data_IF_901528479801
#
_entry.id   IF_901528479801
#
_cell.length_a   1.000
_cell.length_b   1.000
_cell.length_c   1.000
_cell.angle_alpha   90.00
_cell.angle_beta   90.00
_cell.angle_gamma   90.00
#
_symmetry.space_group_name_H-M   'P 1'
#
loop_
_entity.id
_entity.type
_entity.pdbx_description
1 polymer ?
#
# COMPACT_ATOMS: atom_id res chain seq x y z
N UNK A 1 -16.35 17.77 30.85
CA UNK A 1 -16.23 16.30 30.50
C UNK A 1 -15.63 15.47 31.72
N UNK A 2 -16.55 14.59 32.21
CA UNK A 2 -16.64 13.90 33.44
C UNK A 2 -15.55 12.96 33.46
N UNK A 3 -14.44 12.96 34.41
CA UNK A 3 -13.24 12.01 34.60
C UNK A 3 -14.02 10.72 35.07
N UNK A 4 -13.25 9.60 35.08
CA UNK A 4 -13.71 8.14 35.31
C UNK A 4 -13.45 8.32 37.33
N UNK A 5 -14.60 7.78 37.64
CA UNK A 5 -14.33 7.68 39.11
C UNK A 5 -13.16 7.08 39.62
N UNK A 6 -11.88 7.46 40.67
CA UNK A 6 -11.06 7.21 41.14
C UNK A 6 -11.34 5.55 41.82
N UNK A 7 -12.42 5.37 42.10
CA UNK A 7 -12.36 3.89 42.77
C UNK A 7 -12.25 2.97 41.55
N UNK A 8 -13.05 3.05 40.64
CA UNK A 8 -13.17 2.45 39.21
C UNK A 8 -11.57 2.74 38.37
N UNK A 9 -11.08 3.31 38.75
CA UNK A 9 -9.49 3.37 37.92
C UNK A 9 -8.56 2.51 39.06
N UNK A 10 -8.89 2.28 40.75
CA UNK A 10 -8.30 1.44 41.49
C UNK A 10 -8.90 0.16 41.58
N UNK A 11 -9.59 -0.32 40.94
CA UNK A 11 -10.12 -1.72 40.77
C UNK A 11 -9.76 -2.24 39.11
N UNK A 12 -9.57 -1.31 38.41
CA UNK A 12 -8.73 -1.38 36.91
C UNK A 12 -7.37 -1.95 36.94
N UNK A 13 -6.72 -1.23 38.13
CA UNK A 13 -5.09 -0.97 38.20
C UNK A 13 -4.72 -2.28 38.94
N UNK A 14 -5.28 -2.43 39.73
CA UNK A 14 -5.46 -3.78 40.74
C UNK A 14 -6.05 -5.52 40.06
N UNK A 15 -5.97 -5.49 39.02
CA UNK A 15 -6.61 -6.19 38.09
C UNK A 15 -8.18 -7.09 38.50
N UNK A 16 -9.13 -6.39 39.29
CA UNK A 16 -10.49 -6.91 39.84
C UNK A 16 -10.82 -6.34 38.80
N UNK A 17 -11.60 -7.73 39.26
CA UNK A 17 -13.06 -7.79 38.03
C UNK A 17 -14.32 -6.71 37.77
N UNK A 18 -14.25 -5.99 36.56
CA UNK A 18 -15.00 -5.17 36.25
C UNK A 18 -15.82 -5.80 35.54
N UNK A 19 -17.46 -5.02 35.10
CA UNK A 19 -18.40 -5.95 33.97
C UNK A 19 -17.73 -5.23 32.82
N UNK A 20 -17.77 -5.96 31.60
CA UNK A 20 -17.02 -5.93 30.58
C UNK A 20 -17.44 -4.25 29.88
N UNK A 21 -18.45 -3.78 29.87
CA UNK A 21 -18.60 -2.56 29.44
C UNK A 21 -18.48 -1.32 30.09
N UNK A 22 -18.19 -1.81 31.87
CA UNK A 22 -17.24 -0.50 32.52
C UNK A 22 -15.68 -0.47 31.77
N UNK A 23 -15.05 -1.99 31.53
CA UNK A 23 -14.03 -2.00 31.24
C UNK A 23 -13.73 -1.02 29.79
N UNK A 24 -14.35 -1.61 29.23
CA UNK A 24 -14.29 -0.81 27.74
C UNK A 24 -14.31 0.41 28.02
N UNK A 25 -15.74 0.98 28.48
CA UNK A 25 -15.74 2.64 28.61
C UNK A 25 -14.41 3.39 29.17
N UNK A 26 -13.88 2.63 30.03
CA UNK A 26 -13.06 2.78 30.75
C UNK A 26 -11.57 3.33 29.91
N UNK A 27 -11.40 2.06 29.52
CA UNK A 27 -10.35 1.69 28.75
C UNK A 27 -10.53 2.71 27.04
N UNK A 28 -11.20 3.40 26.24
CA UNK A 28 -11.77 4.09 25.62
C UNK A 28 -11.70 5.74 25.67
N UNK A 29 -12.11 5.88 27.53
CA UNK A 29 -12.30 6.87 27.95
C UNK A 29 -10.25 7.70 28.23
N UNK A 30 -9.43 6.45 28.91
CA UNK A 30 -8.14 6.50 29.07
C UNK A 30 -7.08 6.76 28.20
N UNK A 31 -7.95 6.38 26.48
CA UNK A 31 -7.51 6.90 25.30
C UNK A 31 -6.75 8.29 24.84
N UNK A 32 -8.15 9.03 25.66
CA UNK A 32 -8.51 10.45 25.39
C UNK A 32 -8.68 11.51 26.20
N UNK A 33 -8.34 10.94 27.58
CA UNK A 33 -7.80 11.49 28.88
C UNK A 33 -6.32 11.58 29.50
N UNK A 34 -5.71 12.62 29.36
CA UNK A 34 -4.47 12.73 29.72
C UNK A 34 -5.37 12.84 31.56
N UNK A 35 -5.72 13.04 32.03
CA UNK A 35 -5.56 13.41 33.40
C UNK A 35 -6.13 11.87 34.30
N UNK A 36 -6.65 11.17 33.74
CA UNK A 36 -7.24 10.03 33.97
C UNK A 36 -5.84 8.60 33.81
N UNK A 37 -5.28 9.12 32.82
CA UNK A 37 -3.94 8.13 32.84
C UNK A 37 -3.51 8.88 33.90
N UNK A 38 -3.03 9.99 34.10
CA UNK A 38 -1.95 10.49 35.33
C UNK A 38 -2.31 9.89 36.36
N UNK A 39 -3.86 9.73 36.86
CA UNK A 39 -4.04 8.86 37.93
C UNK A 39 -4.02 7.50 37.98
N UNK A 40 -3.99 6.72 36.72
CA UNK A 40 -3.70 5.32 36.58
C UNK A 40 -2.01 5.55 36.92
N UNK A 41 -1.22 5.78 36.33
CA UNK A 41 0.17 6.28 36.57
C UNK A 41 0.43 6.13 38.08
N UNK A 42 -0.14 7.34 38.53
CA UNK A 42 0.19 7.23 40.02
C UNK A 42 0.06 5.75 41.21
N UNK A 43 -1.26 5.39 40.78
CA UNK A 43 -1.88 3.99 41.52
C UNK A 43 -1.22 2.71 41.07
N UNK A 44 -0.84 3.01 39.99
CA UNK A 44 -0.10 1.74 39.17
C UNK A 44 0.96 1.18 40.48
N UNK A 45 1.04 0.00 40.53
CA UNK A 45 2.58 -0.13 41.40
C UNK A 45 3.55 -1.09 40.26
N UNK A 46 4.61 0.17 40.55
CA UNK A 46 5.92 -0.35 39.77
C UNK A 46 5.90 -1.44 39.45
N UNK A 47 6.08 -2.34 38.41
CA UNK A 47 6.37 -3.66 38.40
C UNK A 47 7.32 -4.03 38.22
N UNK A 48 8.39 -4.96 39.35
CA UNK A 48 9.66 -5.02 39.01
C UNK A 48 10.26 -5.55 38.05
N UNK A 49 8.98 -6.78 37.41
CA UNK A 49 9.54 -6.94 36.08
C UNK A 49 9.56 -6.02 35.04
N UNK A 50 8.39 -4.90 34.84
CA UNK A 50 8.60 -3.69 34.14
C UNK A 50 10.01 -3.31 33.94
N UNK A 51 10.98 -2.91 35.52
CA UNK A 51 12.31 -1.77 35.23
C UNK A 51 12.91 -3.15 34.79
N UNK A 52 12.79 -4.34 34.77
CA UNK A 52 13.94 -5.65 34.38
C UNK A 52 14.24 -5.45 33.07
N UNK A 53 12.95 -5.96 32.73
CA UNK A 53 12.67 -5.83 31.11
C UNK A 53 12.56 -4.55 30.15
N UNK A 54 12.23 -3.15 31.05
CA UNK A 54 12.96 -2.10 30.35
C UNK A 54 14.45 -1.93 30.41
N UNK A 55 15.26 -2.19 31.70
CA UNK A 55 16.68 -2.00 31.60
C UNK A 55 17.67 -2.99 30.30
N UNK A 56 16.66 -3.92 30.19
CA UNK A 56 17.73 -5.05 28.94
C UNK A 56 17.32 -4.40 28.04
N UNK A 57 16.15 -3.88 27.22
CA UNK A 57 15.56 -3.17 26.07
C UNK A 57 16.27 -1.95 25.91
N UNK A 58 16.44 -1.65 26.62
CA UNK A 58 17.01 0.34 26.97
C UNK A 58 18.28 -0.13 26.46
N UNK A 59 19.49 -1.14 26.69
CA UNK A 59 20.36 -1.43 26.36
C UNK A 59 20.73 -1.78 25.28
N UNK A 60 19.55 -2.23 24.46
CA UNK A 60 19.53 -2.84 23.33
C UNK A 60 19.09 -1.89 21.98
N UNK A 61 17.81 -0.91 23.00
CA UNK A 61 17.50 0.04 22.01
C UNK A 61 18.26 0.91 22.24
N UNK A 62 19.80 1.19 23.14
CA UNK A 62 20.30 2.03 22.61
C UNK A 62 19.67 3.48 22.86
N UNK A 63 20.57 4.58 22.85
CA UNK A 63 20.02 6.21 23.22
C UNK A 63 19.63 6.63 22.00
N UNK A 64 18.41 7.27 21.62
CA UNK A 64 17.36 7.78 20.69
C UNK A 64 18.66 8.49 19.71
N UNK A 65 18.99 8.15 18.97
CA UNK A 65 19.81 9.12 17.97
C UNK A 65 19.20 10.61 17.84
N UNK A 66 20.20 11.43 18.06
CA UNK A 66 19.13 12.97 17.58
C UNK A 66 18.55 13.17 16.50
N UNK A 67 17.41 13.16 15.99
CA UNK A 67 16.61 13.38 14.96
C UNK A 67 17.64 14.40 13.83
N UNK A 68 18.65 13.70 13.06
CA UNK A 68 19.20 14.44 12.11
C UNK A 68 17.84 15.20 11.41
N UNK A 69 17.89 16.42 11.64
CA UNK A 69 16.48 17.58 10.15
C UNK A 69 17.19 16.79 8.63
N UNK A 70 16.56 15.83 8.49
CA UNK A 70 16.67 15.78 6.90
C UNK A 70 16.06 16.68 6.04
N UNK A 71 16.77 17.78 5.36
CA UNK A 71 15.60 18.40 4.59
C UNK A 71 14.62 17.79 3.30
N UNK A 72 14.36 16.95 3.49
CA UNK A 72 13.29 16.11 2.92
C UNK A 72 12.33 15.58 3.54
N UNK A 73 12.02 15.87 4.23
CA UNK A 73 10.85 15.16 5.67
C UNK A 73 9.93 14.85 5.15
N UNK A 74 9.44 15.49 3.88
CA UNK A 74 8.19 15.06 3.12
C UNK A 74 8.28 13.65 2.50
N UNK A 75 10.05 13.04 1.75
CA UNK A 75 10.13 11.96 1.18
C UNK A 75 9.56 10.97 1.97
N UNK A 76 10.43 11.14 3.32
CA UNK A 76 10.58 9.77 4.29
C UNK A 76 8.79 9.65 4.45
N UNK A 77 8.15 10.64 4.13
CA UNK A 77 6.48 9.82 5.04
C UNK A 77 6.07 9.49 3.66
N UNK A 78 6.38 9.52 2.07
CA UNK A 78 6.12 8.77 1.30
C UNK A 78 6.78 7.62 0.72
N UNK A 79 8.18 7.59 1.28
CA UNK A 79 8.72 6.53 0.56
C UNK A 79 9.03 5.98 1.98
N UNK A 80 8.77 4.88 1.73
CA UNK A 80 9.38 3.34 2.94
C UNK A 80 10.83 2.65 2.09
N UNK A 81 11.88 2.45 3.49
CA UNK A 81 13.45 2.24 2.95
C UNK A 81 12.71 0.48 2.20
N UNK A 82 11.52 -0.18 2.22
CA UNK A 82 11.44 -1.52 1.89
C UNK A 82 11.12 -0.88 0.10
N UNK A 83 10.30 0.25 -0.09
CA UNK A 83 10.44 0.96 -1.63
C UNK A 83 11.52 0.70 -2.34
N UNK A 84 12.52 0.80 -1.41
CA UNK A 84 13.90 1.04 -2.32
C UNK A 84 14.51 -0.16 -3.18
N UNK A 85 14.83 -1.35 -2.88
CA UNK A 85 14.91 -2.62 -3.88
C UNK A 85 13.40 -2.74 -4.84
N UNK A 86 12.38 -2.84 -4.54
CA UNK A 86 10.96 -2.77 -5.88
C UNK A 86 11.83 -1.41 -6.61
N UNK A 87 11.51 -0.39 -6.44
CA UNK A 87 11.87 0.92 -7.60
C UNK A 87 13.16 0.48 -8.54
N UNK A 88 14.31 0.15 -7.58
CA UNK A 88 15.75 -0.39 -8.39
C UNK A 88 14.86 -1.46 -9.52
N UNK A 89 13.96 -2.20 -8.97
CA UNK A 89 13.71 -3.48 -9.90
C UNK A 89 13.02 -2.66 -11.19
N UNK A 90 12.16 -2.18 -10.34
CA UNK A 90 11.17 -1.55 -11.69
C UNK A 90 11.80 -0.73 -13.21
N UNK A 91 12.75 -0.05 -12.64
CA UNK A 91 13.83 1.00 -13.17
C UNK A 91 14.32 -0.11 -14.17
N UNK A 92 15.17 -1.05 -13.72
CA UNK A 92 15.76 -2.29 -14.33
C UNK A 92 14.87 -2.59 -15.04
N UNK A 93 13.80 -3.70 -15.09
CA UNK A 93 13.26 -3.82 -16.01
C UNK A 93 12.46 -3.10 -17.06
N UNK A 94 12.00 -1.72 -16.90
CA UNK A 94 12.14 -1.11 -17.42
C UNK A 94 13.25 -0.53 -19.10
N UNK A 95 14.71 -0.68 -18.00
CA UNK A 95 15.89 -0.21 -19.03
C UNK A 95 15.65 -1.66 -20.10
N UNK A 96 15.60 -2.92 -19.53
CA UNK A 96 15.75 -3.82 -20.06
C UNK A 96 14.84 -3.72 -21.27
N UNK A 97 13.42 -3.33 -21.01
CA UNK A 97 12.50 -3.03 -21.93
C UNK A 97 12.50 -2.56 -22.70
N UNK A 98 13.46 -0.90 -22.55
CA UNK A 98 13.54 -0.39 -23.65
C UNK A 98 14.70 -0.60 -24.62
N UNK A 99 15.63 -1.70 -24.02
CA UNK A 99 17.01 -2.10 -24.58
C UNK A 99 16.45 -2.78 -25.56
N UNK A 100 15.72 -4.10 -25.19
CA UNK A 100 14.99 -5.01 -25.73
C UNK A 100 13.47 -4.53 -26.81
N UNK A 101 13.47 -3.28 -27.37
CA UNK A 101 12.42 -3.16 -27.87
C UNK A 101 12.23 -3.33 -28.99
N UNK A 102 13.57 -2.70 -29.70
CA UNK A 102 13.90 -3.37 -31.36
C UNK A 102 13.74 -4.79 -31.76
N UNK A 103 13.62 -5.43 -30.97
CA UNK A 103 13.67 -7.26 -30.89
C UNK A 103 11.86 -7.69 -30.48
N UNK A 104 11.48 -6.58 -29.77
CA UNK A 104 9.98 -6.85 -29.59
C UNK A 104 9.34 -6.02 -30.75
N UNK A 105 9.63 -5.21 -31.18
CA UNK A 105 8.86 -4.60 -32.51
C UNK A 105 8.91 -5.30 -33.65
N UNK A 106 10.32 -5.78 -33.38
CA UNK A 106 10.18 -7.00 -34.98
C UNK A 106 9.44 -8.28 -34.73
N UNK A 107 9.31 -8.86 -33.59
CA UNK A 107 8.53 -10.16 -33.18
C UNK A 107 7.11 -9.68 -32.89
N UNK A 108 6.98 -8.57 -32.57
CA UNK A 108 5.33 -8.64 -32.13
C UNK A 108 4.43 -7.63 -32.65
N UNK A 109 5.01 -6.47 -32.86
CA UNK A 109 4.67 -5.43 -33.84
C UNK A 109 4.08 -4.66 -32.93
N UNK A 110 4.09 -4.57 -31.60
CA UNK A 110 4.29 -3.54 -30.27
C UNK A 110 5.49 -3.32 -29.60
N UNK A 111 5.60 -2.46 -29.11
CA UNK A 111 6.41 -1.65 -28.14
C UNK A 111 6.72 -2.89 -26.85
N UNK A 112 7.51 -2.91 -26.35
CA UNK A 112 7.47 -3.91 -24.63
C UNK A 112 7.00 -2.75 -23.79
N UNK A 113 7.09 -1.25 -23.85
CA UNK A 113 6.31 -0.38 -22.94
C UNK A 113 4.90 -0.39 -22.66
N UNK A 114 4.12 -0.70 -23.57
CA UNK A 114 2.83 -1.50 -24.08
C UNK A 114 1.88 -2.46 -23.33
N UNK A 115 3.18 -3.49 -23.41
CA UNK A 115 3.19 -5.06 -22.81
C UNK A 115 3.99 -4.74 -21.35
N UNK A 116 4.10 -3.81 -20.56
CA UNK A 116 4.85 -4.17 -19.34
C UNK A 116 3.99 -2.99 -18.25
N UNK A 117 3.30 -1.57 -19.18
CA UNK A 117 2.85 -0.61 -18.27
C UNK A 117 1.53 -0.94 -17.55
N UNK A 118 1.00 -1.81 -17.90
CA UNK A 118 -0.27 -2.14 -16.89
C UNK A 118 0.32 -2.92 -15.82
N UNK A 119 1.44 -3.92 -15.85
CA UNK A 119 1.62 -4.55 -14.95
C UNK A 119 2.77 -3.92 -13.72
N UNK A 120 3.85 -3.27 -14.43
CA UNK A 120 4.80 -2.72 -13.26
C UNK A 120 3.62 -1.24 -12.30
N UNK A 121 2.48 -1.16 -12.48
CA UNK A 121 2.12 -0.37 -11.42
C UNK A 121 1.44 -1.05 -10.49
N UNK A 122 0.82 -2.10 -10.90
CA UNK A 122 -0.01 -3.18 -10.46
C UNK A 122 0.88 -4.24 -9.28
N UNK A 123 2.04 -4.48 -9.91
CA UNK A 123 3.14 -5.18 -9.01
C UNK A 123 3.78 -4.04 -7.87
N UNK A 124 4.04 -2.58 -8.42
CA UNK A 124 4.34 -2.08 -7.32
C UNK A 124 3.01 -1.82 -6.56
N UNK A 125 1.74 -1.85 -6.54
CA UNK A 125 1.12 -1.80 -5.20
C UNK A 125 1.49 -2.98 -4.27
N UNK A 126 0.97 -4.21 -4.97
CA UNK A 126 0.98 -5.39 -4.16
C UNK A 126 2.35 -5.58 -3.91
N UNK A 127 3.42 -5.36 -4.33
CA UNK A 127 5.27 -5.26 -3.59
C UNK A 127 4.72 -4.31 -1.95
N UNK A 128 4.04 -3.02 -2.63
CA UNK A 128 3.82 -1.94 -0.89
C UNK A 128 3.16 -2.66 -0.09
N UNK A 129 2.12 -3.78 -0.04
CA UNK A 129 1.56 -4.64 1.05
C UNK A 129 1.71 -5.71 0.98
N UNK A 130 2.95 -6.08 0.57
CA UNK A 130 3.84 -7.96 0.91
C UNK A 130 4.35 -7.77 2.43
N UNK A 131 4.11 -8.74 3.15
CA UNK A 131 4.52 -8.32 4.48
C UNK A 131 5.96 -8.99 4.85
N UNK A 132 6.23 -9.78 4.04
CA UNK A 132 7.73 -9.76 3.91
C UNK A 132 8.59 -8.67 3.15
N UNK A 133 8.50 -7.62 3.19
CA UNK A 133 9.04 -6.40 2.27
C UNK A 133 8.73 -5.17 3.26
N UNK A 134 7.64 -4.91 4.22
CA UNK A 134 7.81 -3.88 5.06
C UNK A 134 7.70 -4.33 6.21
N UNK A 135 8.97 -3.71 7.12
CA UNK A 135 9.36 -4.66 8.61
C UNK A 135 8.58 -3.74 9.54
N UNK A 136 7.35 -2.81 8.99
CA UNK A 136 6.48 -2.19 9.90
C UNK A 136 5.36 -2.32 9.81
N UNK A 137 4.81 -3.63 8.74
CA UNK A 137 3.39 -3.71 8.48
C UNK A 137 2.47 -4.10 9.72
N UNK A 138 3.03 -4.86 10.73
CA UNK A 138 1.98 -5.30 11.50
C UNK A 138 1.58 -4.19 12.60
N UNK A 139 2.57 -3.33 12.64
CA UNK A 139 2.45 -1.63 13.66
C UNK A 139 1.62 -0.76 12.53
N UNK A 140 1.89 -0.85 11.33
CA UNK A 140 1.01 0.01 10.14
C UNK A 140 -0.46 -0.76 10.43
N UNK A 141 -0.81 -1.76 9.98
CA UNK A 141 -2.27 -2.49 10.15
C UNK A 141 -2.79 -2.57 11.04
N UNK A 142 -2.69 -2.58 12.42
CA UNK A 142 -3.00 -2.38 13.24
C UNK A 142 -3.84 -0.63 13.75
N UNK A 143 -3.24 0.12 13.25
CA UNK A 143 -3.49 1.49 13.20
C UNK A 143 -4.93 1.74 13.24
N UNK A 144 -5.65 2.73 13.44
CA UNK A 144 -6.85 3.24 12.94
C UNK A 144 -6.80 3.73 11.74
N UNK A 145 -5.80 4.37 11.28
CA UNK A 145 -5.66 5.33 10.27
C UNK A 145 -4.84 4.22 8.96
N UNK A 146 -4.80 2.82 8.89
CA UNK A 146 -4.97 1.70 7.91
C UNK A 146 -5.76 1.65 6.86
N UNK A 147 -6.86 2.23 6.84
CA UNK A 147 -7.79 2.29 5.75
C UNK A 147 -7.12 2.55 4.06
N UNK A 148 -8.22 3.39 3.63
CA UNK A 148 -8.47 3.65 2.07
C UNK A 148 -6.73 4.84 1.90
N UNK A 149 -6.85 5.69 2.96
CA UNK A 149 -5.80 7.06 2.99
C UNK A 149 -4.87 6.66 2.26
N UNK A 150 -4.36 5.55 3.56
CA UNK A 150 -3.16 4.55 3.58
C UNK A 150 -2.80 4.00 2.08
N UNK A 151 -3.55 3.47 2.17
CA UNK A 151 -3.93 2.52 0.51
C UNK A 151 -3.72 3.45 -0.91
N UNK A 152 -4.24 4.30 -0.90
CA UNK A 152 -4.31 5.76 -1.86
C UNK A 152 -2.78 6.84 -1.59
N UNK A 153 -2.35 6.86 -0.71
CA UNK A 153 -1.42 7.23 -0.79
C UNK A 153 0.20 6.43 -0.54
N UNK A 154 -0.01 4.92 -1.02
CA UNK A 154 0.64 4.39 -0.85
C UNK A 154 0.93 4.34 -2.94
N UNK A 155 -0.45 3.80 -3.26
CA UNK A 155 -0.71 3.81 -4.68
C UNK A 155 0.49 4.99 -5.44
N UNK A 156 -0.16 6.27 -4.75
CA UNK A 156 0.28 7.31 -5.36
C UNK A 156 1.62 7.80 -5.36
N UNK A 157 2.43 6.81 -4.18
CA UNK A 157 3.74 6.93 -4.20
C UNK A 157 4.32 6.12 -5.80
N UNK A 158 3.92 4.94 -5.74
CA UNK A 158 4.47 3.97 -6.37
C UNK A 158 4.08 4.47 -7.70
N UNK A 159 3.07 5.45 -8.58
CA UNK A 159 2.42 6.12 -9.69
C UNK A 159 3.58 6.79 -9.53
N UNK A 160 3.98 8.06 -8.45
CA UNK A 160 4.72 8.99 -8.78
C UNK A 160 5.85 8.72 -9.34
N UNK A 161 6.09 7.17 -9.07
CA UNK A 161 8.15 6.67 -9.53
C UNK A 161 7.63 6.63 -10.93
N UNK A 162 6.51 5.25 -11.18
CA UNK A 162 6.38 4.36 -12.31
C UNK A 162 6.15 4.99 -13.62
N UNK A 163 5.39 6.03 -13.18
CA UNK A 163 4.21 6.61 -14.55
C UNK A 163 5.49 8.10 -15.16
N UNK A 164 6.59 8.45 -14.61
CA UNK A 164 7.71 9.39 -15.04
C UNK A 164 8.83 8.29 -15.64
N UNK A 165 8.81 6.98 -15.32
CA UNK A 165 9.85 6.58 -15.91
C UNK A 165 9.32 5.74 -17.13
N UNK A 166 7.94 5.37 -17.32
CA UNK A 166 7.13 4.41 -18.40
C UNK A 166 6.76 5.96 -19.28
N UNK A 167 6.69 6.72 -19.07
CA UNK A 167 6.52 8.11 -19.74
C UNK A 167 7.65 8.72 -20.44
N UNK A 168 8.85 8.53 -19.79
CA UNK A 168 10.08 8.65 -20.34
C UNK A 168 10.62 7.85 -21.39
N UNK A 169 10.40 5.96 -21.09
CA UNK A 169 10.38 5.19 -21.98
C UNK A 169 9.22 4.96 -23.37
N UNK A 170 8.26 5.38 -22.99
CA UNK A 170 7.54 5.54 -24.04
C UNK A 170 7.88 7.01 -25.13
N UNK A 171 8.21 7.96 -24.57
CA UNK A 171 9.35 8.91 -25.34
C UNK A 171 9.92 8.33 -26.16
N UNK A 172 10.95 7.80 -25.53
CA UNK A 172 12.36 7.13 -26.33
C UNK A 172 11.51 5.87 -27.58
N UNK A 173 10.60 5.10 -27.25
CA UNK A 173 9.91 3.90 -28.15
C UNK A 173 9.01 4.86 -29.34
N UNK A 174 8.72 5.93 -29.23
CA UNK A 174 7.39 6.83 -29.83
C UNK A 174 6.27 6.31 -29.80
N UNK A 175 5.90 5.33 -28.45
CA UNK A 175 4.40 5.21 -28.17
C UNK A 175 3.68 6.49 -27.27
N UNK A 176 2.74 6.10 -28.12
CA UNK A 176 1.56 7.62 -27.84
C UNK A 176 1.01 7.41 -26.06
N UNK A 177 1.16 8.62 -25.18
CA UNK A 177 1.02 8.24 -23.64
C UNK A 177 -0.86 8.03 -23.33
N UNK A 178 -1.44 7.92 -24.09
CA UNK A 178 -2.61 7.40 -23.89
C UNK A 178 -2.58 6.09 -23.81
N UNK A 179 -1.70 5.35 -24.70
CA UNK A 179 -1.63 3.73 -24.93
C UNK A 179 -1.22 2.95 -24.06
N UNK A 180 -0.49 3.79 -23.05
CA UNK A 180 0.33 2.76 -22.07
C UNK A 180 -0.77 3.31 -20.63
N UNK A 181 -1.09 4.27 -20.29
CA UNK A 181 -1.13 5.34 -19.17
C UNK A 181 -2.71 4.93 -18.67
N UNK A 182 -3.57 4.62 -20.10
CA UNK A 182 -4.98 4.24 -19.62
C UNK A 182 -5.13 3.02 -19.21
N UNK A 183 -4.18 2.51 -19.77
CA UNK A 183 -4.24 0.24 -19.72
C UNK A 183 -4.05 0.81 -18.30
N UNK A 184 -2.25 1.09 -17.45
CA UNK A 184 -2.11 0.98 -16.26
C UNK A 184 -2.61 1.85 -15.14
N UNK A 185 -3.56 2.77 -15.45
CA UNK A 185 -4.49 3.15 -14.53
C UNK A 185 -6.07 2.92 -14.62
N UNK A 186 -6.12 2.24 -15.24
CA UNK A 186 -7.60 0.84 -15.07
C UNK A 186 -6.64 -0.33 -14.65
N UNK A 187 -5.92 -1.00 -14.44
CA UNK A 187 -5.26 -1.97 -13.84
C UNK A 187 -5.01 -1.47 -12.75
N UNK A 188 -4.81 -0.33 -12.35
CA UNK A 188 -3.96 -0.23 -10.76
C UNK A 188 -5.79 0.29 -9.81
N UNK A 189 -6.65 1.13 -10.92
CA UNK A 189 -7.71 1.16 -9.84
C UNK A 189 -8.89 0.07 -9.44
N UNK A 190 -8.39 -0.93 -10.91
CA UNK A 190 -9.26 -2.19 -10.69
C UNK A 190 -8.51 -3.06 -9.53
N UNK A 191 -6.95 -3.07 -9.69
CA UNK A 191 -6.41 -3.80 -8.15
C UNK A 191 -6.74 -3.09 -7.08
N UNK A 192 -7.04 -1.87 -6.80
CA UNK A 192 -8.02 -1.48 -5.66
C UNK A 192 -9.48 -1.47 -5.58
N UNK A 193 -9.91 -1.49 -6.52
CA UNK A 193 -11.64 -2.56 -6.66
C UNK A 193 -11.60 -3.35 -6.09
N UNK A 194 -11.02 -4.86 -6.48
CA UNK A 194 -10.70 -6.22 -6.67
C UNK A 194 -10.38 -6.35 -4.98
N UNK A 195 -9.30 -5.50 -4.97
CA UNK A 195 -8.60 -5.68 -3.25
C UNK A 195 -9.02 -5.30 -2.19
N UNK A 196 -10.45 -4.72 -2.30
CA UNK A 196 -11.35 -4.64 -1.14
C UNK A 196 -12.39 -5.61 -0.91
N UNK A 197 -11.78 -6.44 -1.78
CA UNK A 197 -12.63 -8.11 -1.90
C UNK A 197 -11.79 -9.08 -1.05
N UNK A 198 -10.63 -9.23 -2.16
CA UNK A 198 -9.87 -10.52 -2.40
C UNK A 198 -8.81 -9.96 -1.40
N UNK A 199 -8.54 -9.17 -1.10
CA UNK A 199 -7.08 -8.68 -0.74
C UNK A 199 -6.03 -8.07 -1.73
N UNK A 200 -5.45 -7.44 -1.67
CA UNK A 200 -4.35 -6.45 -2.93
C UNK A 200 -3.76 -7.39 -3.41
N UNK A 201 -2.57 -7.99 -3.23
CA UNK A 201 -1.91 -9.20 -3.32
C UNK A 201 -2.72 -10.14 -4.69
N UNK A 202 -3.78 -11.00 -3.72
CA UNK A 202 -4.56 -12.07 -5.07
C UNK A 202 -5.03 -10.87 -5.88
N UNK A 203 -5.80 -9.60 -5.57
CA UNK A 203 -6.35 -9.28 -7.16
C UNK A 203 -5.30 -8.32 -7.73
N UNK A 204 -3.80 -8.48 -7.41
CA UNK A 204 -2.95 -7.90 -8.57
C UNK A 204 -2.67 -8.84 -9.34
N UNK A 205 -2.48 -10.29 -8.55
CA UNK A 205 -2.09 -11.20 -9.17
C UNK A 205 -2.97 -11.99 -10.27
N UNK A 206 -4.18 -11.86 -9.93
CA UNK A 206 -5.47 -12.32 -10.97
C UNK A 206 -5.69 -11.57 -11.76
N UNK A 207 -5.01 -9.88 -12.08
CA UNK A 207 -5.33 -9.34 -13.20
C UNK A 207 -4.16 -9.26 -13.68
N UNK A 208 -2.60 -9.35 -13.49
CA UNK A 208 -2.41 -10.26 -13.96
C UNK A 208 -2.16 -11.33 -15.10
N UNK A 209 -2.49 -11.82 -14.32
CA UNK A 209 -2.92 -13.21 -14.69
C UNK A 209 -3.97 -13.10 -16.14
N UNK A 210 -5.03 -12.25 -15.93
CA UNK A 210 -6.05 -11.75 -16.76
C UNK A 210 -5.07 -10.95 -18.11
N UNK A 211 -4.31 -10.27 -17.77
CA UNK A 211 -3.30 -9.49 -18.71
C UNK A 211 -2.52 -10.56 -19.61
N UNK A 212 -1.60 -11.26 -19.10
CA UNK A 212 -1.01 -12.02 -19.48
C UNK A 212 -2.12 -13.28 -20.67
N UNK A 213 -2.97 -13.61 -19.87
CA UNK A 213 -3.83 -14.70 -20.67
C UNK A 213 -5.05 -14.06 -22.29
N UNK A 214 -4.89 -12.30 -21.95
CA UNK A 214 -5.72 -12.16 -22.92
C UNK A 214 -5.05 -11.18 -23.79
N UNK A 215 -3.52 -10.85 -23.49
CA UNK A 215 -3.10 -9.65 -24.26
C UNK A 215 -1.43 -10.32 -24.68
N UNK A 216 -1.00 -10.86 -23.95
CA UNK A 216 0.52 -11.21 -23.99
C UNK A 216 0.58 -12.77 -25.04
N UNK A 217 -0.34 -13.78 -24.35
CA UNK A 217 -0.36 -14.43 -24.95
C UNK A 217 -1.25 -14.71 -26.21
N UNK A 218 -2.31 -13.94 -26.59
CA UNK A 218 -2.75 -13.93 -28.24
C UNK A 218 -1.68 -13.54 -29.24
N UNK A 219 -1.24 -12.24 -28.40
CA UNK A 219 0.29 -11.48 -29.08
C UNK A 219 1.23 -12.56 -29.91
N UNK A 220 1.80 -13.50 -28.87
CA UNK A 220 2.83 -14.32 -28.77
C UNK A 220 1.93 -15.53 -29.94
N UNK A 221 1.40 -15.76 -30.24
CA UNK A 221 0.46 -17.22 -30.83
C UNK A 221 0.05 -16.36 -32.18
N UNK A 222 -0.32 -15.06 -32.51
CA UNK A 222 -1.35 -14.74 -33.48
C UNK A 222 0.02 -14.18 -34.33
N UNK A 223 1.11 -13.37 -33.55
CA UNK A 223 2.42 -12.59 -34.08
C UNK A 223 1.63 -10.89 -34.48
N UNK A 224 0.60 -10.44 -33.98
CA UNK A 224 -0.13 -9.44 -34.24
C UNK A 224 -0.65 -8.62 -32.82
N UNK A 225 -0.80 -7.30 -33.42
CA UNK A 225 -1.36 -6.24 -32.35
C UNK A 225 -2.96 -6.96 -31.50
N UNK A 226 -2.47 -7.03 -30.42
CA UNK A 226 -3.87 -7.17 -29.60
C UNK A 226 -4.62 -6.35 -29.33
N UNK A 227 -5.97 -6.46 -30.01
CA UNK A 227 -6.97 -5.16 -29.96
C UNK A 227 -6.65 -4.55 -29.03
N UNK A 228 -6.47 -4.84 -27.51
CA UNK A 228 -6.19 -4.20 -26.25
C UNK A 228 -5.17 -2.98 -26.46
N UNK A 229 -4.66 -2.91 -26.90
CA UNK A 229 -3.64 -2.18 -27.33
C UNK A 229 -3.35 -1.02 -28.56
N UNK A 230 -4.75 -1.17 -29.03
CA UNK A 230 -5.16 -0.38 -30.50
C UNK A 230 -5.32 1.29 -29.69
N UNK A 231 -5.44 2.03 -30.69
CA UNK A 231 -6.21 2.83 -30.16
C UNK A 231 -7.97 2.93 -30.16
N UNK A 232 -8.73 1.99 -30.74
CA UNK A 232 -9.71 1.62 -30.66
C UNK A 232 -10.40 1.23 -29.60
N UNK A 233 -9.39 0.64 -28.40
CA UNK A 233 -9.99 0.19 -27.09
C UNK A 233 -9.48 0.95 -26.60
N UNK A 234 -9.37 2.67 -26.35
CA UNK A 234 -9.05 3.58 -25.54
C UNK A 234 -10.17 3.97 -24.71
N UNK A 235 -11.79 3.85 -25.74
CA UNK A 235 -12.71 4.19 -24.69
C UNK A 235 -13.48 3.35 -23.60
N UNK A 236 -12.52 1.75 -24.19
CA UNK A 236 -13.35 0.80 -22.98
C UNK A 236 -12.30 0.42 -22.12
N UNK A 237 -10.61 1.72 -21.68
CA UNK A 237 -9.95 1.41 -21.10
C UNK A 237 -10.84 2.52 -20.53
N UNK A 238 -11.00 3.84 -20.78
CA UNK A 238 -11.13 4.78 -20.16
C UNK A 238 -12.45 4.40 -19.11
N UNK A 239 -13.33 3.56 -19.91
CA UNK A 239 -14.66 3.35 -18.95
C UNK A 239 -14.38 2.45 -18.06
N UNK A 240 -13.27 1.20 -18.21
CA UNK A 240 -12.97 0.59 -16.78
C UNK A 240 -12.25 1.04 -16.07
N UNK A 241 -11.22 2.29 -16.52
CA UNK A 241 -10.93 3.41 -15.20
C UNK A 241 -11.97 4.17 -15.00
N UNK A 242 -12.93 4.62 -15.22
CA UNK A 242 -13.89 5.22 -14.47
C UNK A 242 -14.85 4.45 -13.71
N UNK A 243 -14.77 3.23 -14.12
CA UNK A 243 -15.85 2.70 -13.22
C UNK A 243 -15.46 1.73 -11.89
N UNK A 244 -14.39 1.45 -12.34
CA UNK A 244 -13.14 1.22 -11.31
C UNK A 244 -13.16 2.17 -10.24
N UNK A 245 -12.96 3.19 -10.16
CA UNK A 245 -13.06 4.57 -9.83
C UNK A 245 -13.77 4.76 -8.68
N UNK A 246 -14.82 4.46 -9.80
CA UNK A 246 -16.17 4.24 -8.92
C UNK A 246 -16.24 3.47 -7.56
N UNK A 247 -15.93 2.26 -7.94
CA UNK A 247 -16.35 1.26 -7.14
C UNK A 247 -15.60 1.53 -6.24
N UNK A 248 -14.10 2.01 -5.91
CA UNK A 248 -13.28 2.44 -5.06
C UNK A 248 -14.13 3.10 -4.29
N UNK A 249 -14.29 4.79 -4.57
CA UNK A 249 -15.18 5.63 -3.85
C UNK A 249 -16.12 4.91 -3.46
N UNK A 250 -16.80 4.26 -3.29
CA UNK A 250 -17.71 3.77 -2.88
C UNK A 250 -17.77 2.97 -2.24
N UNK A 251 -17.03 2.00 -2.24
CA UNK A 251 -16.49 1.00 -1.31
C UNK A 251 -15.43 1.26 -0.17
N UNK A 252 -15.08 2.46 -0.27
CA UNK A 252 -14.05 2.93 0.86
C UNK A 252 -14.47 2.66 2.28
N UNK A 253 -15.13 1.89 2.55
CA UNK A 253 -15.67 1.39 4.25
C UNK A 253 -14.91 -0.13 4.37
N UNK A 254 -14.69 -0.40 2.69
CA UNK A 254 -14.59 -1.89 2.84
C UNK A 254 -12.66 -2.35 3.06
N UNK A 255 -12.26 -0.97 2.92
CA UNK A 255 -10.55 -1.19 3.23
C UNK A 255 -10.42 -1.09 4.84
N UNK A 256 -11.18 -0.13 5.85
CA UNK A 256 -11.20 -0.43 6.90
C UNK A 256 -11.39 -1.79 7.59
N UNK A 257 -11.60 -2.82 7.00
CA UNK A 257 -12.07 -3.83 7.67
C UNK A 257 -10.70 -5.13 7.21
N UNK A 258 -10.07 -4.65 6.27
CA UNK A 258 -8.84 -5.80 5.34
C UNK A 258 -7.94 -5.98 6.72
N UNK A 259 -7.79 -5.60 7.74
CA UNK A 259 -6.87 -5.99 8.68
C UNK A 259 -7.35 -7.51 9.01
N UNK A 260 -8.06 -8.01 9.44
CA UNK A 260 -9.09 -8.82 10.20
C UNK A 260 -9.09 -10.16 9.56
N UNK A 261 -8.81 -10.54 8.42
CA UNK A 261 -8.73 -11.47 7.34
C UNK A 261 -7.66 -12.37 6.54
N UNK A 262 -6.47 -11.99 6.70
CA UNK A 262 -5.53 -12.18 6.25
C UNK A 262 -3.95 -12.76 7.20
#
# INVERSE_FOLDING_TARGET
>A
MNHAPDRLIAVYVTGGDLPGDQLWGLEAHLENCRVCRAKVAEVAPVQPVVDVVWNRLAAEVGPVAPRVRRRFRWLDTWVTPAMAPWLAMIVAVTLVAVLLDGVWHAVLDMTAVQLFAPVLPVLGVAASWARGLDPAYEVVAATPRAGLYLVARRTVAVLAVVLPVLGFAGWLTGTGPALWLLPSLAFTTGTLALGGVLGVSRAAYALIAVWVAIVVLPAFVQRGQAFALTTGALPVWAGIFALTTVVVALHRAAYTRLGAHD
#
